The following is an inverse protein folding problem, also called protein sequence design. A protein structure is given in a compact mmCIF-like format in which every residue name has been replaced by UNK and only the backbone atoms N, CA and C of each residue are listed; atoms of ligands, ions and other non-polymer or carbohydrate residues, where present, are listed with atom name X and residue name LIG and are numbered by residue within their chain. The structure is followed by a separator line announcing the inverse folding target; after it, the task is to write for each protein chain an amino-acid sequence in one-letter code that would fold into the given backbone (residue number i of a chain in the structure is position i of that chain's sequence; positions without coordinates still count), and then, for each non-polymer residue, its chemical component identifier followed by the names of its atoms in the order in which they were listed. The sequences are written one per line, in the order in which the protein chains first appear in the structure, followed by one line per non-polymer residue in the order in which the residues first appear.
data_IF_542175719140
#
_entry.id   IF_542175719140
#
_cell.length_a   1.000
_cell.length_b   1.000
_cell.length_c   1.000
_cell.angle_alpha   90.00
_cell.angle_beta   90.00
_cell.angle_gamma   90.00
#
_symmetry.space_group_name_H-M   'P 1'
#
loop_
_entity.id
_entity.type
_entity.pdbx_description
1 polymer ?
#
# COMPACT_ATOMS: atom_id res chain seq x y z
N UNK A 1 12.16 -17.73 0.84
CA UNK A 1 11.31 -17.15 0.23
C UNK A 1 12.10 -16.49 -1.50
N UNK A 2 12.04 -17.12 -2.58
CA UNK A 2 12.29 -16.75 -3.59
C UNK A 2 11.62 -16.71 -4.57
N UNK A 3 9.86 -16.30 -4.66
CA UNK A 3 8.81 -15.69 -5.61
C UNK A 3 9.16 -14.51 -6.13
N UNK A 4 9.00 -14.76 -7.44
CA UNK A 4 9.27 -13.42 -8.25
C UNK A 4 7.23 -13.20 -8.88
N UNK A 5 7.13 -12.16 -8.56
CA UNK A 5 5.71 -11.63 -9.05
C UNK A 5 5.91 -9.99 -10.27
N UNK A 6 5.77 -10.48 -11.92
CA UNK A 6 6.05 -9.69 -12.31
C UNK A 6 4.78 -8.69 -12.97
N UNK A 7 4.78 -7.67 -12.80
CA UNK A 7 3.34 -6.58 -13.49
C UNK A 7 4.12 -6.12 -14.78
N UNK A 8 3.54 -5.87 -15.72
CA UNK A 8 3.21 -4.99 -17.37
C UNK A 8 3.25 -3.84 -16.82
N UNK A 9 3.84 -2.50 -17.31
CA UNK A 9 3.18 -1.28 -17.44
C UNK A 9 1.80 -0.97 -17.55
N UNK A 10 0.66 -2.04 -17.24
CA UNK A 10 -0.55 -1.67 -17.28
C UNK A 10 -1.51 -1.95 -15.92
N UNK A 11 -0.44 -1.43 -14.92
CA UNK A 11 -1.03 -1.77 -13.63
C UNK A 11 -0.88 -0.59 -12.90
N UNK A 12 -1.50 -0.28 -11.98
CA UNK A 12 -1.59 0.49 -10.88
C UNK A 12 -1.17 0.24 -9.63
N UNK A 13 0.25 0.79 -9.22
CA UNK A 13 1.27 0.72 -8.30
C UNK A 13 0.38 0.96 -7.19
N UNK A 14 -0.35 2.45 -7.18
CA UNK A 14 -1.03 2.69 -5.82
C UNK A 14 -1.99 2.06 -5.43
N UNK A 15 -2.50 0.68 -6.80
CA UNK A 15 -3.52 -0.25 -6.51
C UNK A 15 -2.86 -1.40 -5.66
N UNK A 16 -1.52 -1.48 -6.22
CA UNK A 16 -0.50 -2.73 -5.73
C UNK A 16 -0.43 -2.13 -4.10
N UNK A 17 -0.03 -1.08 -3.88
CA UNK A 17 0.45 -0.40 -2.79
C UNK A 17 -0.60 -0.70 -1.51
N UNK A 18 -2.02 -0.42 -1.94
CA UNK A 18 -3.46 -0.47 -1.30
C UNK A 18 -3.66 -1.97 -0.78
N UNK A 19 -2.90 -2.95 -2.08
CA UNK A 19 -3.35 -4.70 -1.69
C UNK A 19 -2.53 -5.20 -0.91
N UNK A 20 -1.37 -4.34 -0.80
CA UNK A 20 -0.11 -4.91 0.19
C UNK A 20 -0.65 -4.38 1.98
N UNK A 21 -2.04 -3.55 1.72
CA UNK A 21 -2.33 -3.22 3.60
C UNK A 21 -3.80 -3.56 3.37
N UNK A 22 -4.47 -4.50 2.26
CA UNK A 22 -5.30 -4.62 2.88
C UNK A 22 -5.00 -6.55 2.64
N UNK A 23 -4.10 -6.95 2.02
CA UNK A 23 -3.70 -8.12 2.63
C UNK A 23 -3.43 -8.30 3.81
N UNK A 24 -2.62 -7.60 4.47
CA UNK A 24 -2.68 -7.38 5.50
C UNK A 24 -3.52 -7.15 6.60
N UNK A 25 -4.29 -6.88 6.59
CA UNK A 25 -5.84 -6.24 6.89
C UNK A 25 -6.37 -7.94 7.43
N UNK A 26 -6.63 -8.76 6.25
CA UNK A 26 -7.16 -10.23 6.25
C UNK A 26 -6.15 -10.53 6.85
N UNK A 27 -5.28 -11.18 6.71
CA UNK A 27 -4.17 -12.26 7.72
C UNK A 27 -3.43 -11.45 8.98
N UNK A 28 -3.86 -10.22 8.99
CA UNK A 28 -3.22 -9.93 10.31
C UNK A 28 -3.41 -10.87 11.68
N UNK A 29 -2.93 -11.45 12.33
CA UNK A 29 -2.96 -12.15 13.66
C UNK A 29 -4.04 -11.89 14.24
N UNK A 30 -3.97 -10.25 14.80
CA UNK A 30 -4.36 -8.98 15.53
C UNK A 30 -3.77 -8.72 16.86
N UNK A 31 -2.41 -9.30 17.34
CA UNK A 31 -1.76 -8.96 17.76
C UNK A 31 -0.90 -7.37 18.67
N UNK A 32 -0.35 -7.11 17.49
CA UNK A 32 0.05 -5.49 18.10
C UNK A 32 -0.51 -4.66 17.11
N UNK A 33 -1.36 -3.73 17.31
CA UNK A 33 -2.43 -2.05 17.45
C UNK A 33 -1.21 -1.71 15.38
N UNK A 34 -0.25 -1.64 15.56
CA UNK A 34 0.76 -0.99 14.61
C UNK A 34 0.17 -1.87 13.37
N UNK A 35 0.14 -3.30 13.39
CA UNK A 35 0.14 -4.77 12.06
C UNK A 35 -1.49 -4.26 12.23
N UNK A 36 -2.30 -4.46 13.17
CA UNK A 36 -4.07 -4.35 13.50
C UNK A 36 -5.34 -3.27 12.49
N UNK A 37 -4.01 -2.24 13.22
CA UNK A 37 -5.36 -1.05 13.13
C UNK A 37 -4.20 -0.15 11.70
N UNK A 38 -2.59 -0.35 11.73
CA UNK A 38 -2.18 0.46 10.49
C UNK A 38 -2.45 -0.04 9.53
N UNK A 39 -2.54 -1.65 9.04
CA UNK A 39 -3.11 -2.10 8.09
C UNK A 39 -4.56 -1.05 7.39
N UNK A 40 -5.47 -1.10 7.94
CA UNK A 40 -6.62 -0.83 8.06
C UNK A 40 -6.49 0.62 7.64
N UNK A 41 -6.04 1.34 8.84
CA UNK A 41 -5.74 3.20 7.86
C UNK A 41 -4.39 3.03 6.72
N UNK A 42 -3.64 2.26 6.59
CA UNK A 42 -3.63 2.35 5.27
C UNK A 42 -4.28 2.22 4.25
N UNK A 43 -4.93 1.08 4.00
CA UNK A 43 -5.95 1.20 3.07
C UNK A 43 -6.67 2.82 2.57
N UNK A 44 -7.36 2.94 4.11
CA UNK A 44 -8.03 4.77 4.32
C UNK A 44 -7.23 5.66 3.72
N UNK A 45 -6.20 5.43 3.74
CA UNK A 45 -5.36 6.55 3.46
C UNK A 45 -4.84 6.30 1.85
N UNK A 46 -4.49 4.97 1.27
CA UNK A 46 -4.48 5.27 0.50
C UNK A 46 -5.69 5.31 -0.57
N UNK A 47 -6.65 4.83 -0.44
CA UNK A 47 -8.00 4.82 -1.02
C UNK A 47 -8.44 6.92 -1.33
N UNK A 48 -7.71 7.49 -0.23
CA UNK A 48 -7.99 8.81 0.01
C UNK A 48 -6.91 9.61 -1.06
N UNK A 49 -5.59 9.35 -0.83
CA UNK A 49 -4.64 9.48 -1.79
C UNK A 49 -5.50 9.28 -3.52
N UNK A 50 -6.02 8.01 -3.61
CA UNK A 50 -6.46 7.84 -5.18
C UNK A 50 -7.49 8.50 -5.41
N UNK A 51 -8.31 9.37 -4.59
CA UNK A 51 -9.46 9.72 -4.89
C UNK A 51 -9.01 11.44 -4.61
N UNK A 52 -8.01 11.78 -4.97
CA UNK A 52 -7.32 13.22 -4.60
C UNK A 52 -7.90 13.68 -3.61
N UNK A 53 -7.78 13.09 -2.22
CA UNK A 53 -8.47 14.39 -0.98
C UNK A 53 -7.54 14.39 -0.14
N UNK A 54 -7.17 16.04 0.10
CA UNK A 54 -5.99 16.14 0.29
C UNK A 54 -4.61 15.23 0.43
N UNK A 55 -4.51 15.06 -1.14
CA UNK A 55 -3.48 14.25 -1.26
C UNK A 55 -2.14 14.43 -0.74
N UNK A 56 -1.99 15.43 -0.80
CA UNK A 56 0.11 16.13 -0.47
C UNK A 56 0.27 15.75 1.20
N UNK A 57 -1.09 15.85 2.29
CA UNK A 57 -1.12 15.57 3.14
C UNK A 57 -1.08 14.20 3.72
N UNK A 58 -1.99 13.66 2.63
CA UNK A 58 -2.34 11.84 3.18
C UNK A 58 -1.53 11.07 2.27
N UNK A 59 -0.19 11.51 1.46
CA UNK A 59 1.19 11.31 1.27
C UNK A 59 2.10 11.47 2.66
N UNK A 60 2.09 12.19 3.32
CA UNK A 60 3.33 12.65 4.81
C UNK A 60 2.38 11.90 5.50
N UNK A 61 1.74 11.54 5.73
CA UNK A 61 0.64 10.51 6.65
C UNK A 61 1.01 9.12 6.54
N UNK A 62 0.83 8.71 5.23
CA UNK A 62 1.06 7.53 4.68
C UNK A 62 2.62 6.54 4.92
N UNK A 63 3.82 7.95 4.77
CA UNK A 63 4.64 7.29 4.90
C UNK A 63 5.07 7.56 6.71
N UNK A 64 4.52 8.70 7.49
CA UNK A 64 4.60 8.23 8.76
C UNK A 64 3.54 7.13 9.79
N UNK A 65 2.94 6.61 8.86
CA UNK A 65 2.15 5.51 9.21
C UNK A 65 3.16 4.39 9.02
N UNK A 66 4.04 4.06 7.56
CA UNK A 66 4.75 3.43 7.25
C UNK A 66 6.35 3.07 8.28
N UNK A 67 6.48 3.85 8.55
CA UNK A 67 7.38 4.59 9.41
C UNK A 67 7.21 3.20 11.24
N UNK A 68 6.10 4.14 11.41
CA UNK A 68 5.13 3.63 12.67
C UNK A 68 5.03 1.31 12.42
N UNK A 69 4.88 1.60 11.37
CA UNK A 69 4.18 -0.48 10.91
C UNK A 69 5.98 -0.91 10.77
N UNK A 70 6.85 -0.12 10.47
CA UNK A 70 7.70 -1.16 10.82
C UNK A 70 8.64 -1.11 11.85
N UNK A 71 8.78 -0.15 12.61
CA UNK A 71 9.09 -0.16 13.95
C UNK A 71 8.70 -0.94 15.24
N UNK A 72 7.10 -0.38 14.91
CA UNK A 72 6.41 -1.04 16.55
C UNK A 72 5.78 -2.89 16.34
N UNK A 73 5.37 -3.47 15.33
CA UNK A 73 5.10 -4.59 15.33
C UNK A 73 6.13 -5.57 16.18
N UNK A 74 4.97 -6.51 16.29
CA UNK A 74 5.87 -7.80 17.11
C UNK A 74 6.38 -9.43 16.35
N UNK A 75 6.37 -9.07 15.25
CA UNK A 75 6.26 -10.09 14.47
C UNK A 75 6.52 -9.63 13.14
N UNK A 76 7.54 -10.27 12.04
CA UNK A 76 8.24 -9.92 10.66
C UNK A 76 7.14 -9.57 9.98
N UNK A 77 6.03 -10.12 9.90
CA UNK A 77 4.30 -9.70 8.75
C UNK A 77 4.19 -8.22 9.14
N UNK A 78 4.16 -8.12 10.19
CA UNK A 78 3.53 -6.48 10.49
C UNK A 78 4.70 -5.52 10.16
N UNK A 79 6.10 -5.82 9.85
CA UNK A 79 7.27 -5.05 9.30
C UNK A 79 7.50 -4.81 8.02
N UNK A 80 7.35 -5.84 7.19
CA UNK A 80 7.36 -6.44 6.60
C UNK A 80 6.13 -5.49 5.20
N UNK A 81 4.96 -5.47 5.84
CA UNK A 81 3.53 -5.13 5.34
C UNK A 81 4.06 -3.56 4.49
N UNK A 82 4.95 -2.51 5.10
CA UNK A 82 5.16 -1.07 4.25
C UNK A 82 6.19 -1.30 3.25
N UNK A 83 7.14 -2.20 3.31
CA UNK A 83 8.27 -2.32 2.64
C UNK A 83 7.58 -2.05 0.42
N UNK A 84 6.98 -3.02 0.50
CA UNK A 84 5.59 -2.53 -1.13
C UNK A 84 5.06 -1.13 -1.06
N UNK A 85 4.72 -0.70 -0.26
CA UNK A 85 3.88 0.67 -0.12
C UNK A 85 5.05 1.40 -0.43
N UNK A 86 6.07 1.76 0.64
CA UNK A 86 7.10 2.01 0.11
C UNK A 86 7.65 2.62 -0.82
N UNK A 87 8.41 1.26 -1.19
CA UNK A 87 8.49 0.77 -2.65
C UNK A 87 7.73 1.55 -4.04
N UNK A 88 6.55 1.40 -4.05
CA UNK A 88 5.95 1.85 -5.04
C UNK A 88 5.61 3.41 -4.56
N UNK A 89 5.59 4.21 -3.92
CA UNK A 89 5.67 5.86 -3.92
C UNK A 89 6.74 5.82 -4.23
N UNK A 90 8.20 5.10 -3.74
CA UNK A 90 9.52 5.64 -4.22
C UNK A 90 10.21 5.54 -5.84
N UNK A 91 9.15 4.38 -6.19
CA UNK A 91 9.88 4.10 -7.79
C UNK A 91 8.52 4.52 -8.58
N UNK A 92 7.52 4.42 -8.52
CA UNK A 92 6.37 4.80 -9.16
C UNK A 92 5.75 5.90 -8.59
N UNK A 93 5.80 7.14 -8.40
CA UNK A 93 5.44 8.86 -7.64
C UNK A 93 4.02 9.01 -8.64
N UNK A 94 4.40 8.95 -10.17
CA UNK A 94 3.14 9.04 -11.14
C UNK A 94 2.17 8.27 -10.86
N UNK A 95 2.14 7.17 -10.13
CA UNK A 95 0.39 6.64 -10.05
C UNK A 95 0.07 6.83 -8.74
N UNK A 96 0.91 7.53 -8.00
CA UNK A 96 0.44 8.37 -7.15
C UNK A 96 -0.13 9.77 -6.90
N UNK A 97 0.36 10.34 -8.22
CA UNK A 97 -0.47 11.30 -8.25
C UNK A 97 -1.45 11.95 -9.67
N UNK A 98 -2.16 10.64 -10.01
CA UNK A 98 -3.37 10.66 -10.84
C UNK A 98 -4.28 10.42 -10.05
N UNK A 99 -5.92 10.83 -10.32
CA UNK A 99 -7.10 10.30 -10.12
C UNK A 99 -7.34 8.81 -10.79
N UNK A 100 -7.64 7.75 -10.20
CA UNK A 100 -7.72 6.36 -10.58
C UNK A 100 -8.08 6.29 -12.30
N UNK A 101 -7.24 6.01 -13.06
CA UNK A 101 -7.58 5.84 -14.56
C UNK A 101 -8.38 4.66 -14.21
N UNK A 102 -9.27 4.12 -15.10
CA UNK A 102 -10.36 2.93 -15.12
C UNK A 102 -9.15 2.04 -15.82
N UNK A 103 -8.96 0.74 -15.30
CA UNK A 103 -8.13 -0.23 -15.74
C UNK A 103 -8.54 -0.39 -17.08
N UNK A 104 -7.44 -0.17 -18.40
CA UNK A 104 -7.45 -0.27 -19.36
C UNK A 104 -7.14 -1.99 -19.18
N UNK A 105 -9.11 -3.11 -19.57
CA UNK A 105 -8.50 -4.68 -19.72
C UNK A 105 -7.85 -4.91 -20.58
N UNK A 106 -6.75 -5.41 -20.08
CA UNK A 106 -6.11 -5.81 -21.41
C UNK A 106 -6.51 -7.74 -21.38
N UNK A 107 -7.50 -7.60 -21.59
CA UNK A 107 -8.01 -9.35 -22.06
C UNK A 107 -7.00 -9.96 -22.88
N UNK A 108 -6.56 -11.34 -22.23
CA UNK A 108 -5.58 -12.19 -22.45
C UNK A 108 -6.33 -13.65 -22.27
N UNK A 109 -6.36 -14.36 -23.52
CA UNK A 109 -7.11 -15.63 -23.88
C UNK A 109 -7.22 -16.62 -23.21
#
# INVERSE_FOLDING_TARGET
HGGIVVFDNSVDMSEQARFSMEFCVAESCGKCTPCRIGSTRGVEVIDRIRNDENRAANMELLDDLCETMIDGPLCAMGGMTPFPVQSAVKYFPEDFNQPKQAAKGSARS
#
